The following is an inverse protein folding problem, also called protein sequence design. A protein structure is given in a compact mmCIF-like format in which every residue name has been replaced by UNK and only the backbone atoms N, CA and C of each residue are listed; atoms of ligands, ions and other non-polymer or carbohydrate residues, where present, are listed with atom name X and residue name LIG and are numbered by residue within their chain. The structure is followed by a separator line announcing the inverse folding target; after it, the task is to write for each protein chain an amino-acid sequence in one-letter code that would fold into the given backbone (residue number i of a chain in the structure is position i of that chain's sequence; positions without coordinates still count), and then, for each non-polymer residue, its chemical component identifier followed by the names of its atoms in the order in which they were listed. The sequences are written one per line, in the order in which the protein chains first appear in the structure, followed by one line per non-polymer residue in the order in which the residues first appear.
data_IF_219646635591
#
_entry.id   IF_219646635591
#
_cell.length_a   1.000
_cell.length_b   1.000
_cell.length_c   1.000
_cell.angle_alpha   90.00
_cell.angle_beta   90.00
_cell.angle_gamma   90.00
#
_symmetry.space_group_name_H-M   'P 1'
#
loop_
_entity.id
_entity.type
_entity.pdbx_description
1 polymer ?
#
# COMPACT_ATOMS: atom_id res chain seq x y z
N UNK A 1 -18.19 5.29 -22.23
CA UNK A 1 -18.41 6.13 -20.78
C UNK A 1 -19.39 6.29 -20.06
N UNK A 2 -20.39 5.57 -20.19
CA UNK A 2 -22.17 5.58 -20.37
C UNK A 2 -21.96 5.98 -18.27
N UNK A 3 -21.51 5.37 -17.69
CA UNK A 3 -21.91 5.35 -15.91
C UNK A 3 -20.60 6.07 -15.49
N UNK A 4 -19.51 7.00 -16.17
CA UNK A 4 -18.93 7.60 -15.28
C UNK A 4 -19.87 8.54 -15.30
N UNK A 5 -19.84 9.29 -13.97
CA UNK A 5 -20.43 10.94 -13.97
C UNK A 5 -19.56 11.99 -12.96
N UNK A 6 -18.21 11.75 -13.03
CA UNK A 6 -17.03 12.74 -12.71
C UNK A 6 -15.69 12.47 -13.33
N UNK A 7 -14.42 12.90 -12.96
CA UNK A 7 -13.57 13.46 -13.54
C UNK A 7 -13.02 11.90 -12.18
N UNK A 8 -11.76 11.26 -13.39
CA UNK A 8 -10.89 9.97 -12.84
C UNK A 8 -9.90 9.98 -13.56
N UNK A 9 -8.90 10.84 -12.78
CA UNK A 9 -7.47 11.17 -12.91
C UNK A 9 -6.61 9.81 -12.92
N UNK A 10 -5.39 9.02 -13.71
CA UNK A 10 -5.13 7.84 -13.76
C UNK A 10 -3.33 8.76 -14.15
N UNK A 11 -2.78 7.97 -12.90
CA UNK A 11 -1.29 8.40 -12.95
C UNK A 11 -0.62 6.60 -13.05
N UNK A 12 -0.04 6.37 -14.20
CA UNK A 12 0.41 4.73 -13.90
C UNK A 12 1.60 5.27 -13.48
N UNK A 13 2.95 5.50 -13.04
CA UNK A 13 3.21 5.80 -12.97
C UNK A 13 4.12 7.12 -12.45
N UNK A 14 5.06 7.74 -10.81
CA UNK A 14 4.98 8.96 -10.93
C UNK A 14 6.68 8.97 -11.15
N UNK A 15 7.57 7.83 -11.34
CA UNK A 15 8.93 7.74 -11.50
C UNK A 15 8.84 6.93 -12.74
N UNK A 16 8.59 7.64 -14.03
CA UNK A 16 9.10 6.76 -15.58
C UNK A 16 10.18 6.35 -15.40
N UNK A 17 11.22 7.28 -15.15
CA UNK A 17 12.46 7.33 -15.64
C UNK A 17 12.71 6.14 -14.57
N UNK A 18 12.57 5.70 -13.83
CA UNK A 18 12.85 4.79 -12.50
C UNK A 18 12.63 3.13 -12.90
N UNK A 19 10.80 3.47 -13.80
CA UNK A 19 10.69 2.34 -14.35
C UNK A 19 10.94 2.01 -15.52
N UNK A 20 11.33 2.42 -16.51
CA UNK A 20 12.33 2.28 -17.55
C UNK A 20 13.62 1.65 -17.30
N UNK A 21 14.30 2.13 -15.79
CA UNK A 21 15.51 1.91 -15.22
C UNK A 21 15.78 0.53 -14.46
N UNK A 22 15.06 0.36 -14.18
CA UNK A 22 14.46 -0.49 -13.22
C UNK A 22 15.06 -0.05 -11.87
N UNK A 23 14.70 1.11 -11.98
CA UNK A 23 15.51 1.09 -9.75
C UNK A 23 14.27 2.32 -9.55
N UNK A 24 14.39 1.63 -8.09
CA UNK A 24 13.65 2.28 -7.20
C UNK A 24 13.49 4.15 -7.08
N UNK A 25 14.72 4.56 -7.06
CA UNK A 25 15.01 6.17 -7.67
C UNK A 25 14.84 6.23 -8.82
N UNK A 26 15.15 7.88 -8.59
CA UNK A 26 15.08 8.86 -9.72
C UNK A 26 16.93 8.46 -10.41
N UNK A 27 16.51 7.98 -11.93
CA UNK A 27 18.19 7.85 -11.91
C UNK A 27 18.68 9.18 -12.23
N UNK A 28 20.78 8.88 -11.88
CA UNK A 28 21.14 10.27 -11.89
C UNK A 28 20.94 10.96 -10.76
N UNK A 29 19.87 11.14 -10.20
CA UNK A 29 19.49 11.30 -8.30
C UNK A 29 19.27 10.60 -6.82
N UNK A 30 19.42 9.61 -7.72
CA UNK A 30 19.56 8.51 -6.52
C UNK A 30 18.54 8.71 -5.19
N UNK A 31 17.17 9.46 -5.44
CA UNK A 31 16.23 10.08 -4.91
C UNK A 31 15.18 8.91 -5.10
N UNK A 32 14.55 8.50 -3.81
CA UNK A 32 13.10 8.00 -3.65
C UNK A 32 11.89 9.31 -4.32
N UNK A 33 11.63 9.10 -5.17
CA UNK A 33 10.57 10.28 -5.16
C UNK A 33 9.17 10.08 -4.27
N UNK A 34 8.55 8.90 -3.54
CA UNK A 34 8.18 9.29 -2.65
C UNK A 34 8.87 9.46 -0.95
N UNK A 35 10.02 10.63 -1.19
CA UNK A 35 10.57 10.90 0.17
C UNK A 35 10.85 12.69 -0.05
N UNK A 36 10.52 13.26 -1.42
CA UNK A 36 10.58 14.65 -1.68
C UNK A 36 9.44 15.16 -1.55
N UNK A 37 8.24 14.50 -1.22
CA UNK A 37 6.97 15.59 -1.44
C UNK A 37 7.25 16.02 -0.23
N UNK A 38 6.69 17.73 0.01
CA UNK A 38 5.39 17.71 -1.44
C UNK A 38 6.84 18.21 -2.49
N UNK A 39 7.58 17.95 -2.62
CA UNK A 39 8.84 19.24 -3.59
C UNK A 39 8.92 20.46 -2.96
N UNK A 40 9.42 21.60 -4.12
CA UNK A 40 10.02 22.35 -4.37
C UNK A 40 10.01 23.24 -6.01
N UNK A 41 9.40 24.16 -6.27
CA UNK A 41 9.59 25.06 -7.66
C UNK A 41 10.81 24.99 -7.74
N UNK A 42 11.89 25.58 -7.18
CA UNK A 42 13.13 26.02 -7.08
C UNK A 42 14.60 24.58 -7.00
N UNK A 43 13.87 23.45 -6.69
CA UNK A 43 14.83 22.45 -6.15
C UNK A 43 15.31 21.49 -7.25
N UNK A 44 15.57 20.20 -6.82
CA UNK A 44 16.45 19.62 -7.88
C UNK A 44 15.21 18.81 -9.15
N UNK A 45 15.46 18.06 -9.84
CA UNK A 45 14.64 17.98 -10.52
C UNK A 45 13.33 16.68 -10.43
N UNK A 46 13.77 15.68 -9.27
CA UNK A 46 13.05 14.75 -8.53
C UNK A 46 11.91 15.65 -7.68
N UNK A 47 12.42 16.92 -6.84
CA UNK A 47 11.63 17.68 -5.84
C UNK A 47 11.03 18.69 -7.03
N UNK A 48 11.56 19.30 -8.15
CA UNK A 48 10.08 19.81 -9.13
C UNK A 48 9.16 19.40 -9.48
N UNK A 49 9.54 17.56 -9.88
CA UNK A 49 8.43 17.06 -10.32
C UNK A 49 7.27 16.75 -8.98
N UNK A 50 7.43 16.67 -7.94
CA UNK A 50 6.76 16.66 -6.79
C UNK A 50 6.09 16.93 -6.60
N UNK A 51 6.84 18.59 -6.62
CA UNK A 51 5.86 19.87 -6.31
C UNK A 51 4.88 20.00 -7.01
N UNK A 52 4.95 19.26 -8.94
CA UNK A 52 4.25 19.54 -9.70
C UNK A 52 2.95 18.67 -9.61
N UNK A 53 3.32 17.39 -9.30
CA UNK A 53 2.29 15.96 -9.07
C UNK A 53 1.17 16.75 -7.88
N UNK A 54 1.98 17.40 -6.83
CA UNK A 54 1.11 18.23 -5.78
C UNK A 54 0.55 19.79 -6.67
N UNK A 55 0.95 20.21 -7.23
CA UNK A 55 -0.29 21.10 -8.00
C UNK A 55 -1.12 20.77 -8.76
N UNK A 56 -0.74 19.59 -9.55
CA UNK A 56 -2.21 18.42 -9.95
C UNK A 56 -3.11 17.87 -9.67
N UNK A 57 -1.95 17.46 -8.46
CA UNK A 57 -3.56 16.87 -7.24
C UNK A 57 -4.26 17.50 -6.27
N UNK A 58 -3.97 19.17 -6.53
CA UNK A 58 -4.50 20.12 -5.51
C UNK A 58 -6.09 19.98 -5.80
N UNK A 59 -7.02 20.20 -4.95
CA UNK A 59 -8.38 19.98 -5.22
C UNK A 59 -9.05 18.60 -5.48
N UNK A 60 -8.54 17.36 -5.86
CA UNK A 60 -8.88 16.31 -5.79
C UNK A 60 -9.94 15.88 -4.53
N UNK A 61 -10.76 15.05 -4.93
CA UNK A 61 -11.84 14.88 -3.57
C UNK A 61 -11.34 13.65 -3.15
N UNK A 62 -10.95 12.45 -3.27
CA UNK A 62 -10.28 11.53 -2.82
C UNK A 62 -9.07 11.00 -4.00
N UNK A 63 -7.50 10.77 -3.49
CA UNK A 63 -6.34 10.28 -3.78
C UNK A 63 -6.16 8.48 -3.77
N UNK A 64 -5.77 7.93 -4.48
CA UNK A 64 -5.39 6.55 -3.82
C UNK A 64 -4.21 6.34 -4.20
N UNK A 65 -2.76 6.16 -3.23
CA UNK A 65 -1.47 5.87 -3.43
C UNK A 65 -1.23 4.33 -3.56
N UNK A 66 -0.78 3.97 -4.62
CA UNK A 66 -0.84 2.68 -4.86
C UNK A 66 0.47 2.18 -5.13
N UNK A 67 0.88 1.48 -4.11
CA UNK A 67 2.35 1.09 -3.97
C UNK A 67 2.29 -0.65 -3.85
N UNK A 68 3.48 -1.41 -4.52
CA UNK A 68 4.15 -2.64 -4.16
C UNK A 68 4.64 -2.71 -3.43
N UNK A 69 4.97 -3.81 -2.36
CA UNK A 69 6.02 -4.12 -1.37
C UNK A 69 7.34 -4.35 -2.14
N UNK A 70 8.22 -4.50 -1.38
CA UNK A 70 9.91 -4.38 -1.79
C UNK A 70 10.12 -5.91 -2.36
N UNK A 71 10.77 -5.92 -2.85
CA UNK A 71 11.28 -7.40 -4.36
C UNK A 71 11.19 -8.69 -2.96
N UNK A 72 11.38 -8.52 -1.58
CA UNK A 72 11.55 -9.62 -0.64
C UNK A 72 10.51 -9.68 0.45
N UNK A 73 9.23 -8.98 0.17
CA UNK A 73 8.34 -8.97 1.05
C UNK A 73 7.10 -9.20 -0.11
N UNK A 74 6.20 -9.63 0.27
CA UNK A 74 4.51 -10.20 -0.19
C UNK A 74 3.86 -10.11 1.29
N UNK A 75 2.87 -8.55 0.64
CA UNK A 75 1.75 -7.82 1.08
C UNK A 75 0.63 -8.48 0.81
N UNK A 76 -0.49 -9.22 1.47
CA UNK A 76 -2.15 -9.26 0.76
C UNK A 76 -2.37 -7.66 0.82
N UNK A 77 -3.57 -7.63 0.02
CA UNK A 77 -3.90 -6.45 -0.56
C UNK A 77 -4.32 -5.33 0.91
N UNK A 78 -3.59 -4.41 1.57
CA UNK A 78 -3.93 -3.62 2.59
C UNK A 78 -4.41 -2.12 1.63
N UNK A 79 -5.05 -1.29 3.19
CA UNK A 79 -4.75 -0.52 3.17
C UNK A 79 -4.29 0.56 4.06
N UNK A 80 -3.50 1.89 4.25
CA UNK A 80 -2.82 2.17 5.43
C UNK A 80 -3.50 3.27 5.43
N UNK A 81 -3.44 3.68 6.95
CA UNK A 81 -4.05 5.06 7.31
C UNK A 81 -3.33 5.59 8.66
N UNK A 82 -3.28 7.14 8.84
CA UNK A 82 -2.63 7.11 10.26
C UNK A 82 -3.85 7.40 10.76
N UNK A 83 -3.67 7.12 12.12
CA UNK A 83 -4.92 6.93 13.34
C UNK A 83 -5.33 8.85 13.29
N UNK A 84 -4.59 9.86 12.89
CA UNK A 84 -4.96 10.76 13.10
C UNK A 84 -6.33 11.01 11.79
N UNK A 85 -6.03 10.39 10.54
CA UNK A 85 -7.02 10.17 9.29
C UNK A 85 -8.15 9.49 9.88
N UNK A 86 -8.25 8.63 10.37
CA UNK A 86 -8.62 7.28 10.48
C UNK A 86 -10.39 7.49 10.16
N UNK A 87 -10.94 8.98 11.58
CA UNK A 87 -12.33 8.32 11.31
C UNK A 87 -12.50 9.36 9.67
N UNK A 88 -11.89 10.10 9.16
CA UNK A 88 -11.92 10.51 7.54
C UNK A 88 -12.04 9.40 6.33
N UNK A 89 -10.94 8.42 6.63
CA UNK A 89 -10.68 7.81 5.64
C UNK A 89 -11.38 6.66 5.87
N UNK A 90 -11.70 5.72 6.93
CA UNK A 90 -12.02 4.63 7.39
C UNK A 90 -13.13 4.42 6.08
N UNK A 91 -13.58 4.61 5.99
CA UNK A 91 -15.46 5.11 5.23
C UNK A 91 -14.99 4.72 4.00
N UNK A 92 -13.99 5.10 3.48
CA UNK A 92 -13.49 5.08 1.76
C UNK A 92 -12.89 3.56 1.78
N UNK A 93 -11.48 3.65 2.82
CA UNK A 93 -10.72 2.46 2.89
C UNK A 93 -11.62 0.73 2.82
N UNK A 94 -12.95 0.93 3.58
CA UNK A 94 -13.86 -0.21 3.46
C UNK A 94 -13.81 -0.55 2.15
N UNK A 95 -14.12 0.20 1.02
CA UNK A 95 -15.02 0.25 -0.03
C UNK A 95 -13.62 -0.34 -0.91
N UNK A 96 -12.33 -0.36 -0.82
CA UNK A 96 -11.59 -0.92 -1.49
C UNK A 96 -11.31 -2.30 -1.82
N UNK A 97 -12.02 -2.92 -1.53
CA UNK A 97 -11.99 -4.54 -1.80
C UNK A 97 -10.28 -5.22 -1.08
N UNK A 98 -9.85 -4.26 -0.16
CA UNK A 98 -8.50 -4.62 0.70
C UNK A 98 -9.19 -5.92 1.63
N UNK A 99 -8.08 -7.04 1.89
CA UNK A 99 -7.83 -7.88 2.62
C UNK A 99 -7.94 -7.12 4.34
N UNK A 100 -7.00 -6.34 4.40
CA UNK A 100 -6.64 -5.46 5.56
C UNK A 100 -6.72 -4.05 5.68
N UNK A 101 -6.89 -3.20 6.51
CA UNK A 101 -6.46 -1.93 7.02
C UNK A 101 -5.95 -1.57 7.99
N UNK A 102 -4.48 -1.68 7.65
CA UNK A 102 -3.72 -0.87 9.20
C UNK A 102 -3.88 0.47 9.44
N UNK A 103 -3.57 0.38 10.64
CA UNK A 103 -4.29 2.24 11.41
C UNK A 103 -3.40 2.43 12.05
N UNK A 104 -1.86 2.83 11.97
CA UNK A 104 -0.92 3.08 12.22
C UNK A 104 -1.09 4.25 13.35
N UNK A 105 -0.91 4.56 14.59
CA UNK A 105 -0.42 5.16 15.79
C UNK A 105 1.08 5.72 15.92
N UNK A 106 1.48 5.17 15.24
CA UNK A 106 3.42 5.80 15.24
C UNK A 106 3.14 7.03 14.04
N UNK A 107 3.93 7.77 14.95
CA UNK A 107 4.64 8.64 13.66
C UNK A 107 5.61 8.17 12.83
N UNK A 108 5.91 6.95 12.07
CA UNK A 108 6.06 6.29 11.42
C UNK A 108 6.16 6.51 9.72
N UNK A 109 4.72 7.22 9.56
CA UNK A 109 4.69 8.07 8.53
C UNK A 109 5.50 9.56 8.29
N UNK A 110 5.87 8.81 6.99
CA UNK A 110 6.81 9.29 7.11
C UNK A 110 6.88 11.01 6.04
N UNK A 111 7.05 11.94 7.01
CA UNK A 111 6.40 13.38 6.26
C UNK A 111 6.39 13.65 5.10
N UNK A 112 7.51 13.16 4.23
CA UNK A 112 8.11 13.28 2.88
C UNK A 112 7.20 12.46 1.96
N UNK A 113 6.34 11.46 2.15
CA UNK A 113 5.58 10.65 1.27
C UNK A 113 4.47 11.74 0.68
N UNK A 114 3.97 11.34 -0.28
CA UNK A 114 2.70 11.68 -1.52
C UNK A 114 1.41 11.92 -0.43
N UNK A 115 1.24 11.25 -0.33
CA UNK A 115 -0.31 10.29 1.02
C UNK A 115 0.10 11.48 1.85
N UNK A 116 0.88 12.02 2.79
CA UNK A 116 1.38 12.51 3.83
C UNK A 116 1.17 14.12 3.36
N UNK A 117 1.96 14.55 2.49
CA UNK A 117 1.59 15.69 1.74
C UNK A 117 0.25 16.01 1.68
N UNK A 118 -0.23 15.33 0.60
CA UNK A 118 -1.80 15.60 0.20
C UNK A 118 -2.79 15.65 1.36
N UNK A 119 -2.58 14.83 2.52
CA UNK A 119 -3.66 15.08 3.50
C UNK A 119 -3.25 15.91 4.24
N UNK A 120 -1.87 16.68 4.75
CA UNK A 120 -1.93 18.09 5.30
C UNK A 120 -2.25 19.00 4.17
N UNK A 121 -2.02 18.90 2.64
CA UNK A 121 -2.74 20.13 1.77
C UNK A 121 -4.76 19.77 1.56
N UNK A 122 -5.06 18.61 2.85
CA UNK A 122 -6.32 18.74 2.73
C UNK A 122 -7.00 17.59 1.28
N UNK A 123 -6.20 17.34 0.97
CA UNK A 123 -6.51 16.00 -0.07
C UNK A 123 -6.80 14.50 0.70
N UNK A 124 -7.80 14.43 1.29
CA UNK A 124 -7.83 12.91 1.41
C UNK A 124 -7.04 11.92 0.64
N UNK A 125 -6.39 11.00 1.43
CA UNK A 125 -5.28 9.92 0.67
C UNK A 125 -5.43 8.63 0.76
N UNK A 126 -5.40 7.70 0.40
CA UNK A 126 -5.59 6.65 0.97
C UNK A 126 -3.99 5.89 0.45
N UNK A 127 -3.12 5.29 1.28
CA UNK A 127 -2.02 4.31 0.55
C UNK A 127 -2.71 2.83 0.59
N UNK A 128 -2.46 2.25 -0.65
CA UNK A 128 -2.41 0.62 -0.82
C UNK A 128 -0.97 -0.27 -0.65
N UNK A 129 -1.10 -0.92 -0.34
CA UNK A 129 -0.30 -1.56 -0.35
C UNK A 129 -0.25 -3.10 -0.81
N UNK A 130 0.46 -3.60 -1.78
CA UNK A 130 0.19 -5.18 -1.97
C UNK A 130 1.25 -5.93 -3.10
N UNK A 131 0.63 -7.18 -2.52
CA UNK A 131 1.76 -8.09 -3.60
C UNK A 131 3.08 -7.85 -3.26
N UNK A 132 4.28 -8.06 -4.13
CA UNK A 132 5.69 -8.15 -3.85
C UNK A 132 6.05 -7.31 -5.20
N UNK A 133 7.02 -6.32 -5.36
CA UNK A 133 8.03 -5.30 -6.24
C UNK A 133 8.74 -5.66 -7.59
N UNK A 134 8.40 -5.34 -8.30
CA UNK A 134 8.85 -5.86 -9.62
C UNK A 134 7.99 -6.86 -10.36
N UNK A 135 6.97 -6.98 -9.54
CA UNK A 135 6.40 -8.39 -10.05
C UNK A 135 4.41 -7.56 -9.90
N UNK A 136 3.37 -7.97 -11.12
CA UNK A 136 1.99 -7.97 -11.36
C UNK A 136 1.95 -8.91 -10.74
N UNK A 137 0.94 -9.15 -9.06
CA UNK A 137 0.37 -9.85 -9.02
C UNK A 137 -1.28 -9.43 -9.29
N UNK A 138 -1.79 -10.62 -10.83
CA UNK A 138 -3.35 -10.37 -11.51
C UNK A 138 -4.49 -10.10 -10.39
N UNK A 139 -4.50 -10.78 -9.91
CA UNK A 139 -5.38 -11.25 -8.67
C UNK A 139 -5.82 -10.45 -7.91
N UNK A 140 -4.72 -9.59 -7.60
CA UNK A 140 -4.55 -8.24 -6.11
C UNK A 140 -4.79 -7.07 -6.97
N UNK A 141 -4.61 -7.17 -8.45
CA UNK A 141 -4.88 -5.81 -9.39
C UNK A 141 -6.08 -6.00 -9.72
N UNK A 142 -7.07 -6.83 -10.13
CA UNK A 142 -8.40 -7.42 -10.05
C UNK A 142 -9.07 -7.13 -8.74
N UNK A 143 -8.57 -7.51 -7.98
CA UNK A 143 -9.45 -6.97 -6.30
C UNK A 143 -9.53 -5.67 -5.81
N UNK A 144 -8.22 -4.77 -6.05
CA UNK A 144 -8.31 -3.68 -5.91
C UNK A 144 -9.10 -2.91 -6.74
N UNK A 145 -8.74 -2.78 -8.40
CA UNK A 145 -9.99 -2.67 -9.50
C UNK A 145 -11.57 -2.31 -9.48
N UNK A 146 -11.80 -3.58 -8.86
CA UNK A 146 -13.54 -3.70 -8.40
C UNK A 146 -13.56 -3.14 -7.25
N UNK A 147 -12.52 -2.93 -6.17
CA UNK A 147 -12.40 -2.07 -4.84
C UNK A 147 -12.88 -0.68 -5.69
N UNK A 148 -11.68 0.02 -6.10
CA UNK A 148 -12.22 1.37 -7.14
C UNK A 148 -13.23 1.48 -7.52
N UNK A 149 -14.24 0.72 -8.01
CA UNK A 149 -15.20 1.27 -8.97
C UNK A 149 -16.21 1.02 -7.48
N UNK A 150 -16.31 0.25 -6.45
CA UNK A 150 -16.78 0.04 -5.75
C UNK A 150 -17.29 1.98 -5.24
N UNK A 151 -15.57 2.31 -4.57
CA UNK A 151 -15.26 3.26 -3.99
C UNK A 151 -16.15 4.57 -4.80
N UNK A 152 -15.56 4.39 -5.90
CA UNK A 152 -16.04 5.84 -7.32
C UNK A 152 -17.83 5.75 -7.19
N UNK A 153 -18.59 4.30 -6.68
CA UNK A 153 -19.74 4.52 -6.76
C UNK A 153 -19.96 5.06 -5.57
N UNK A 154 -19.50 5.43 -4.49
CA UNK A 154 -19.87 5.42 -3.03
C UNK A 154 -19.67 7.40 -3.18
N UNK A 155 -19.04 7.63 -3.96
CA UNK A 155 -18.32 8.60 -3.84
C UNK A 155 -19.49 9.58 -5.22
N UNK A 156 -20.58 8.84 -5.95
CA UNK A 156 -21.41 9.35 -7.05
C UNK A 156 -20.53 9.61 -8.18
N UNK A 157 -19.25 9.08 -8.64
CA UNK A 157 -18.58 9.45 -9.87
C UNK A 157 -18.60 8.30 -10.89
N UNK A 158 -19.51 6.86 -10.14
CA UNK A 158 -19.80 5.70 -11.05
C UNK A 158 -21.45 5.42 -11.00
N UNK A 159 -21.82 5.14 -11.76
CA UNK A 159 -23.56 5.09 -12.02
C UNK A 159 -23.60 3.35 -12.38
N UNK A 160 -22.95 2.39 -12.84
CA UNK A 160 -22.45 1.19 -13.03
C UNK A 160 -22.63 0.08 -11.94
N UNK A 161 -23.23 -1.14 -12.36
CA UNK A 161 -22.90 -1.93 -11.65
C UNK A 161 -21.79 -2.15 -10.63
N UNK A 162 -21.39 -2.67 -9.76
CA UNK A 162 -20.17 -3.19 -8.98
C UNK A 162 -20.14 -4.34 -8.18
N UNK A 163 -19.10 -5.44 -7.97
CA UNK A 163 -19.46 -6.49 -6.69
C UNK A 163 -19.17 -5.80 -5.17
N UNK A 164 -19.55 -6.46 -4.71
CA UNK A 164 -19.54 -5.84 -3.49
C UNK A 164 -18.46 -6.57 -2.90
N UNK A 165 -17.78 -5.30 -2.32
CA UNK A 165 -16.00 -5.88 -1.96
C UNK A 165 -16.03 -6.27 -0.77
N UNK A 166 -15.03 -6.91 -0.32
CA UNK A 166 -15.26 -7.91 1.10
C UNK A 166 -14.88 -7.06 2.06
N UNK A 167 -15.50 -7.65 3.77
CA UNK A 167 -15.50 -7.07 4.91
C UNK A 167 -13.04 -7.11 5.63
N UNK A 168 -13.15 -6.00 5.11
CA UNK A 168 -11.76 -5.93 5.33
C UNK A 168 -11.37 -6.42 7.06
N UNK A 169 -10.06 -7.07 7.41
CA UNK A 169 -9.78 -7.54 8.87
C UNK A 169 -9.28 -6.09 9.33
N UNK A 170 -9.29 -5.76 10.63
CA UNK A 170 -8.63 -4.10 10.47
C UNK A 170 -7.76 -4.36 11.91
N UNK A 171 -6.56 -3.12 12.27
CA UNK A 171 -5.61 -3.62 12.97
C UNK A 171 -6.28 -2.95 14.14
N UNK A 172 -7.37 -1.90 14.51
CA UNK A 172 -7.80 -1.22 15.03
C UNK A 172 -8.05 -1.72 16.41
N UNK A 173 -8.09 -2.98 17.09
CA UNK A 173 -8.29 -3.16 18.48
C UNK A 173 -6.85 -3.97 18.76
N UNK A 174 -5.40 -3.35 18.07
CA UNK A 174 -4.01 -3.98 18.29
C UNK A 174 -4.35 -5.49 18.44
N UNK A 175 -4.95 -6.18 17.98
CA UNK A 175 -4.60 -7.70 17.63
C UNK A 175 -3.51 -7.99 16.61
N UNK A 176 -2.92 -7.39 16.23
CA UNK A 176 -1.54 -7.68 15.55
C UNK A 176 -0.37 -7.98 16.08
N UNK A 177 -0.17 -9.27 15.65
CA UNK A 177 1.83 -10.02 16.05
C UNK A 177 2.45 -9.87 15.47
N UNK A 178 3.52 -9.05 16.14
CA UNK A 178 4.75 -9.20 14.86
C UNK A 178 5.64 -10.45 15.68
N UNK A 179 6.27 -11.13 14.79
CA UNK A 179 6.89 -12.23 14.48
C UNK A 179 8.76 -11.88 13.90
N UNK A 180 9.22 -11.99 15.10
CA UNK A 180 10.48 -11.42 14.30
C UNK A 180 11.27 -12.43 14.90
N UNK A 181 12.40 -12.86 13.32
CA UNK A 181 13.67 -13.57 13.45
C UNK A 181 14.42 -13.56 14.26
N UNK A 182 15.22 -14.03 15.25
CA UNK A 182 16.03 -14.08 15.80
C UNK A 182 17.40 -14.48 15.67
N UNK A 183 17.22 -15.91 14.91
CA UNK A 183 18.42 -16.56 14.06
C UNK A 183 18.19 -15.96 12.50
N UNK A 184 19.90 -15.84 12.16
CA UNK A 184 20.12 -15.45 10.35
C UNK A 184 19.82 -16.78 9.95
N UNK A 185 19.24 -16.87 8.90
CA UNK A 185 18.85 -18.07 7.89
C UNK A 185 17.84 -17.65 6.92
N UNK A 186 17.50 -18.66 5.99
CA UNK A 186 16.78 -19.06 4.59
C UNK A 186 14.86 -18.85 5.42
N UNK A 187 14.16 -17.74 5.42
CA UNK A 187 12.96 -18.08 5.88
C UNK A 187 11.73 -19.03 5.01
N UNK A 188 11.20 -20.08 5.52
CA UNK A 188 10.35 -20.91 4.57
C UNK A 188 9.03 -20.57 5.47
N UNK A 189 8.21 -19.75 4.96
CA UNK A 189 6.71 -20.16 4.94
C UNK A 189 6.26 -21.63 5.44
N UNK A 190 5.42 -21.96 6.47
CA UNK A 190 4.71 -22.78 6.22
C UNK A 190 2.90 -22.37 6.23
N UNK A 191 2.70 -21.13 6.98
CA UNK A 191 1.53 -20.32 6.81
C UNK A 191 1.42 -19.59 5.18
N UNK A 192 0.12 -19.97 4.70
CA UNK A 192 -0.95 -19.32 3.68
C UNK A 192 -1.27 -17.65 4.37
N UNK A 193 -1.18 -17.13 3.50
CA UNK A 193 -2.04 -15.57 3.48
C UNK A 193 -3.47 -16.15 3.46
N UNK A 194 -3.98 -14.94 4.14
CA UNK A 194 -6.02 -15.00 4.31
C UNK A 194 -6.10 -16.56 5.16
N UNK A 195 -4.98 -17.22 5.45
CA UNK A 195 -5.71 -18.12 6.14
C UNK A 195 -5.87 -17.98 8.12
N UNK A 196 -7.03 -18.38 8.40
CA UNK A 196 -6.64 -18.86 9.66
C UNK A 196 -5.91 -20.07 9.93
N UNK A 197 -5.52 -19.78 11.80
CA UNK A 197 -4.27 -20.79 11.61
C UNK A 197 -4.69 -21.10 13.29
N UNK A 198 -5.21 -22.91 13.77
CA UNK A 198 -5.27 -23.05 14.74
C UNK A 198 -4.08 -23.13 15.81
N UNK A 199 -4.30 -23.13 16.74
CA UNK A 199 -2.80 -23.42 18.13
C UNK A 199 -2.35 -24.55 17.56
N UNK A 200 -1.02 -24.65 17.73
CA UNK A 200 0.01 -25.24 17.44
C UNK A 200 0.53 -25.61 15.46
N UNK A 201 -0.08 -25.14 14.89
CA UNK A 201 -0.20 -24.75 13.54
C UNK A 201 1.11 -24.14 13.02
N UNK A 202 2.03 -24.84 12.29
CA UNK A 202 3.66 -24.33 12.07
C UNK A 202 2.62 -22.81 11.32
N UNK A 203 3.80 -21.60 11.56
CA UNK A 203 3.78 -19.99 10.80
C UNK A 203 4.70 -20.06 9.81
N UNK A 204 6.06 -20.26 10.16
CA UNK A 204 7.37 -21.12 9.32
C UNK A 204 8.53 -20.96 10.28
N UNK A 205 9.87 -20.94 9.39
CA UNK A 205 10.98 -21.95 10.09
C UNK A 205 12.19 -21.19 9.49
N UNK A 206 13.10 -20.83 10.23
CA UNK A 206 14.40 -20.38 9.48
C UNK A 206 15.50 -21.32 9.59
N UNK A 207 15.79 -21.86 8.40
CA UNK A 207 17.03 -23.14 7.70
C UNK A 207 18.26 -22.27 7.88
N UNK A 208 19.42 -23.15 8.44
CA UNK A 208 20.56 -22.69 8.12
C UNK A 208 20.98 -22.85 6.57
N UNK A 209 20.86 -22.02 5.58
CA UNK A 209 21.63 -22.46 4.17
C UNK A 209 22.88 -23.43 3.87
N UNK A 210 23.98 -23.30 5.27
CA UNK A 210 24.95 -24.34 4.91
C UNK A 210 24.57 -25.92 5.46
N UNK A 211 24.01 -26.47 6.35
CA UNK A 211 23.67 -28.02 6.63
C UNK A 211 22.27 -28.17 6.76
N UNK A 212 21.31 -27.53 6.36
CA UNK A 212 20.33 -27.83 5.99
C UNK A 212 19.18 -27.60 7.50
N UNK A 213 20.09 -27.18 8.90
CA UNK A 213 19.30 -27.60 9.94
C UNK A 213 17.90 -26.42 10.40
N UNK A 214 17.32 -26.53 11.07
CA UNK A 214 16.26 -25.37 11.43
C UNK A 214 17.21 -25.09 12.62
N UNK A 215 16.82 -23.76 12.54
CA UNK A 215 17.78 -22.68 13.46
C UNK A 215 16.29 -21.99 14.30
N UNK A 216 15.26 -21.71 13.89
CA UNK A 216 14.22 -21.45 14.64
C UNK A 216 13.05 -21.30 13.82
N UNK A 217 11.52 -21.78 14.58
CA UNK A 217 10.66 -21.78 13.51
C UNK A 217 9.31 -21.17 15.32
N UNK A 218 8.26 -21.09 14.19
CA UNK A 218 7.16 -20.02 15.29
C UNK A 218 5.70 -20.88 14.72
N UNK A 219 5.27 -21.28 16.39
CA UNK A 219 3.62 -21.50 16.06
C UNK A 219 2.70 -21.27 16.28
N UNK A 220 1.52 -21.12 16.55
CA UNK A 220 0.42 -20.41 16.80
C UNK A 220 0.55 -20.41 18.01
N UNK A 221 0.48 -20.02 19.28
CA UNK A 221 0.38 -20.02 20.82
C UNK A 221 -1.09 -19.98 21.50
#
# INVERSE_FOLDING_TARGET
MEYLKGIVEIYPALNPLGVNSITRGVPGFDLDMNRVFPGSEESSLPEYAAYKIMEDLKGASLCIDIHASNIFLREIPQVRVSAEMAEKLLPYAKKLNTDFIWISSAATVQESTLAHSLNEAGVPTLVVEMGVGMRITRDFGHQLTEGIFSLLKELGVWDGEIKVPCIPVSSQNRKVCFINAVKPGIFLPAAQHRKDLKKGELIGQILNPINGTVEEYWEVR
#
